data_IF_267115723966
#
_entry.id   IF_267115723966
#
_cell.length_a   1.000
_cell.length_b   1.000
_cell.length_c   1.000
_cell.angle_alpha   90.00
_cell.angle_beta   90.00
_cell.angle_gamma   90.00
#
_symmetry.space_group_name_H-M   'P 1'
#
loop_
_entity.id
_entity.type
_entity.pdbx_description
1 polymer ?
#
# COMPACT_ATOMS: atom_id res chain seq x y z
N UNK A 1 -5.38 -32.44 -29.24
CA UNK A 1 -5.88 -31.20 -28.90
C UNK A 1 -4.93 -30.39 -29.27
N UNK A 2 -4.68 -29.35 -30.83
CA UNK A 2 -4.03 -28.72 -31.03
C UNK A 2 -3.44 -27.81 -30.48
N UNK A 3 -1.86 -27.02 -31.02
CA UNK A 3 -1.16 -26.25 -30.40
C UNK A 3 -1.80 -25.17 -30.21
N UNK A 4 -2.45 -24.77 -31.39
CA UNK A 4 -3.49 -23.01 -31.55
C UNK A 4 -4.04 -23.10 -29.88
N UNK A 5 -4.96 -24.08 -29.76
CA UNK A 5 -5.97 -24.21 -29.19
C UNK A 5 -5.05 -24.07 -27.27
N UNK A 6 -4.20 -24.71 -27.17
CA UNK A 6 -3.65 -24.41 -26.55
C UNK A 6 -3.04 -23.03 -26.01
N UNK A 7 -2.35 -22.23 -27.23
CA UNK A 7 -1.78 -21.09 -26.91
C UNK A 7 -3.39 -20.21 -26.64
N UNK A 8 -4.10 -20.32 -26.91
CA UNK A 8 -5.78 -19.76 -26.80
C UNK A 8 -5.90 -19.70 -25.02
N UNK A 9 -5.70 -21.30 -24.51
CA UNK A 9 -5.73 -21.57 -23.54
C UNK A 9 -4.64 -20.41 -22.36
N UNK A 10 -3.36 -20.44 -22.91
CA UNK A 10 -2.48 -19.90 -22.53
C UNK A 10 -2.90 -17.95 -22.04
N UNK A 11 -3.46 -17.49 -23.78
CA UNK A 11 -3.68 -16.44 -23.43
C UNK A 11 -4.61 -15.93 -22.53
N UNK A 12 -5.97 -16.98 -22.46
CA UNK A 12 -6.86 -16.31 -21.37
C UNK A 12 -6.42 -16.90 -19.84
N UNK A 13 -5.39 -17.60 -19.61
CA UNK A 13 -4.54 -17.56 -18.37
C UNK A 13 -4.12 -16.42 -18.11
N UNK A 14 -3.25 -15.88 -19.21
CA UNK A 14 -2.59 -14.89 -18.53
C UNK A 14 -3.70 -13.23 -18.55
N UNK A 15 -4.56 -13.89 -19.27
CA UNK A 15 -5.46 -12.23 -18.89
C UNK A 15 -6.53 -12.45 -17.54
N UNK A 16 -6.74 -14.03 -17.14
CA UNK A 16 -7.00 -14.11 -16.00
C UNK A 16 -6.37 -13.96 -14.72
N UNK A 17 -5.04 -13.77 -14.89
CA UNK A 17 -4.07 -13.58 -14.51
C UNK A 17 -3.94 -11.34 -13.85
N UNK A 18 -4.25 -11.14 -15.38
CA UNK A 18 -4.24 -9.56 -15.21
C UNK A 18 -5.54 -9.06 -14.41
N UNK A 19 -6.51 -10.04 -14.87
CA UNK A 19 -8.23 -9.50 -14.00
C UNK A 19 -8.03 -9.80 -12.38
N UNK A 20 -7.00 -10.37 -12.06
CA UNK A 20 -7.13 -10.86 -10.38
C UNK A 20 -7.11 -9.56 -9.56
N UNK A 21 -7.69 -9.32 -8.55
CA UNK A 21 -8.41 -8.69 -7.40
C UNK A 21 -7.15 -7.69 -6.95
N UNK A 22 -6.19 -8.56 -6.76
CA UNK A 22 -4.83 -8.23 -6.16
C UNK A 22 -3.96 -7.57 -7.20
N UNK A 23 -4.06 -7.53 -7.97
CA UNK A 23 -3.25 -6.83 -9.63
C UNK A 23 -3.77 -5.65 -9.78
N UNK A 24 -5.90 -5.90 -9.95
CA UNK A 24 -6.53 -4.96 -10.42
C UNK A 24 -5.90 -3.18 -10.25
N UNK A 25 -5.28 -2.52 -11.05
CA UNK A 25 -5.61 -1.30 -11.46
C UNK A 25 -7.00 -0.80 -11.44
N UNK A 26 -7.39 -0.14 -9.91
CA UNK A 26 -8.41 0.19 -9.50
C UNK A 26 -9.52 1.09 -10.66
N UNK A 27 -8.60 2.08 -11.88
CA UNK A 27 -9.29 2.98 -12.29
C UNK A 27 -9.00 1.99 -14.03
N UNK A 28 -8.82 1.17 -13.99
CA UNK A 28 -8.61 0.33 -15.73
C UNK A 28 -9.97 -0.67 -15.68
N UNK A 29 -10.91 -0.35 -17.15
CA UNK A 29 -11.68 -1.35 -17.54
C UNK A 29 -11.33 -2.26 -18.48
N UNK A 30 -10.46 -3.40 -18.41
CA UNK A 30 -10.04 -4.75 -19.51
C UNK A 30 -11.18 -4.53 -20.55
N UNK A 31 -12.18 -4.85 -20.61
CA UNK A 31 -13.59 -5.41 -21.41
C UNK A 31 -13.13 -3.81 -22.39
N UNK A 32 -13.67 -2.99 -22.18
CA UNK A 32 -13.65 -1.96 -23.11
C UNK A 32 -11.91 -1.24 -23.64
N UNK A 33 -11.14 -1.54 -23.08
CA UNK A 33 -9.70 -1.16 -23.14
C UNK A 33 -9.49 -2.09 -24.09
N UNK A 34 -9.61 -3.55 -24.19
CA UNK A 34 -9.04 -4.61 -25.67
C UNK A 34 -9.28 -4.28 -26.86
N UNK A 35 -10.61 -3.89 -27.06
CA UNK A 35 -11.03 -3.87 -28.49
C UNK A 35 -10.39 -2.13 -28.40
N UNK A 36 -10.36 -1.54 -27.85
CA UNK A 36 -9.92 -0.16 -28.09
C UNK A 36 -7.99 -0.58 -28.45
N UNK A 37 -7.55 -1.20 -28.09
CA UNK A 37 -6.36 -1.54 -28.25
C UNK A 37 -6.06 -2.49 -29.45
N UNK A 38 -6.83 -3.07 -29.77
CA UNK A 38 -6.87 -3.92 -31.11
C UNK A 38 -6.79 -2.84 -32.35
N UNK A 39 -8.12 -1.87 -32.44
CA UNK A 39 -8.20 -0.76 -33.07
C UNK A 39 -6.85 0.04 -33.52
N UNK A 40 -6.33 0.22 -32.34
CA UNK A 40 -4.99 0.97 -32.37
C UNK A 40 -4.37 0.41 -32.88
N UNK A 41 -3.70 -1.34 -32.71
CA UNK A 41 -3.10 -1.56 -33.41
C UNK A 41 -3.42 -1.96 -34.57
N UNK A 42 -4.31 -2.37 -34.98
CA UNK A 42 -4.83 -2.33 -36.67
C UNK A 42 -4.41 -1.20 -37.12
N UNK A 43 -4.29 -0.17 -36.87
CA UNK A 43 -4.21 1.10 -37.07
C UNK A 43 -2.61 1.76 -37.42
N UNK A 44 -1.79 1.00 -36.80
CA UNK A 44 -0.52 1.36 -36.54
C UNK A 44 -0.24 2.09 -35.31
N UNK A 45 -1.25 2.98 -34.47
CA UNK A 45 -0.95 3.79 -33.66
C UNK A 45 -0.35 3.07 -32.48
N UNK A 46 -0.53 1.78 -32.16
CA UNK A 46 0.77 1.43 -30.74
C UNK A 46 1.28 -0.38 -31.85
N UNK A 47 2.54 0.54 -31.83
CA UNK A 47 3.61 -0.72 -31.76
C UNK A 47 3.72 -1.98 -30.22
N UNK A 48 2.79 -3.19 -30.31
CA UNK A 48 2.87 -3.92 -29.24
C UNK A 48 4.45 -4.49 -28.70
N UNK A 49 5.14 -4.54 -30.00
CA UNK A 49 6.65 -5.03 -29.97
C UNK A 49 7.57 -4.63 -29.72
N UNK A 50 7.74 -3.08 -29.69
CA UNK A 50 7.97 -1.94 -28.64
C UNK A 50 8.40 -1.98 -27.19
N UNK A 51 6.78 -2.89 -26.76
CA UNK A 51 7.17 -3.32 -24.72
C UNK A 51 8.26 -4.15 -24.81
N UNK A 52 8.88 -4.94 -25.71
CA UNK A 52 9.36 -5.97 -25.84
C UNK A 52 11.02 -5.47 -25.12
N UNK A 53 11.13 -4.42 -25.28
CA UNK A 53 12.61 -3.46 -25.56
C UNK A 53 12.54 -2.78 -24.11
N UNK A 54 11.46 -3.40 -23.33
CA UNK A 54 11.25 -2.55 -21.70
C UNK A 54 11.98 -3.92 -20.98
N UNK A 55 13.24 -3.44 -20.40
CA UNK A 55 14.32 -4.37 -20.19
C UNK A 55 14.49 -3.62 -18.59
N UNK A 56 15.18 -5.47 -18.25
CA UNK A 56 15.30 -5.27 -16.32
C UNK A 56 16.76 -4.42 -15.62
N UNK A 57 17.29 -4.00 -16.58
CA UNK A 57 18.35 -3.52 -16.15
C UNK A 57 18.54 -2.30 -14.95
N UNK A 58 17.31 -1.32 -15.06
CA UNK A 58 16.99 -0.35 -14.18
C UNK A 58 16.91 -0.53 -12.69
N UNK A 59 16.10 -1.42 -12.68
CA UNK A 59 15.41 -2.07 -11.60
C UNK A 59 15.77 -2.39 -10.37
N UNK A 60 17.28 -3.03 -10.48
CA UNK A 60 17.88 -3.28 -9.24
C UNK A 60 18.56 -1.89 -8.31
N UNK A 61 18.70 -0.82 -9.04
CA UNK A 61 19.06 0.47 -8.34
C UNK A 61 18.06 1.30 -8.11
N UNK A 62 16.97 1.16 -8.37
CA UNK A 62 15.74 2.26 -8.57
C UNK A 62 14.59 1.80 -7.58
N UNK A 63 14.41 0.20 -7.52
CA UNK A 63 13.56 -0.29 -6.86
C UNK A 63 12.64 0.22 -5.57
N UNK A 64 13.10 0.70 -5.35
CA UNK A 64 12.06 1.90 -3.91
C UNK A 64 11.42 2.89 -4.21
N UNK A 65 11.75 3.66 -5.04
CA UNK A 65 10.60 5.04 -5.30
C UNK A 65 10.25 4.85 -6.26
N UNK A 66 10.43 4.04 -7.84
CA UNK A 66 9.21 4.10 -8.50
C UNK A 66 8.72 2.14 -8.81
N UNK A 67 8.91 1.72 -7.83
CA UNK A 67 7.76 0.33 -7.74
C UNK A 67 6.78 0.00 -8.40
N UNK A 68 5.17 1.26 -7.84
CA UNK A 68 4.15 0.97 -8.44
C UNK A 68 3.90 2.05 -10.28
N UNK A 69 5.22 3.06 -10.45
CA UNK A 69 5.11 2.50 -11.45
C UNK A 69 5.73 1.77 -12.78
N UNK A 70 6.63 1.06 -12.44
CA UNK A 70 7.33 -0.36 -12.86
C UNK A 70 6.40 -1.15 -13.35
N UNK A 71 5.28 -1.35 -11.76
CA UNK A 71 4.33 -2.36 -11.76
C UNK A 71 3.67 -2.15 -12.93
N UNK A 72 2.69 -0.79 -13.16
CA UNK A 72 1.82 -0.02 -14.12
C UNK A 72 2.41 -0.44 -15.27
N UNK A 73 3.62 -0.01 -15.65
CA UNK A 73 4.22 0.22 -16.93
C UNK A 73 4.29 -1.65 -17.70
N UNK A 74 4.81 -2.21 -16.76
CA UNK A 74 4.61 -4.00 -17.20
C UNK A 74 3.55 -4.68 -17.39
N UNK A 75 2.48 -4.25 -16.24
CA UNK A 75 0.98 -4.49 -15.99
C UNK A 75 0.35 -4.25 -17.28
N UNK A 76 0.96 -2.44 -17.70
CA UNK A 76 -0.09 -2.21 -19.20
C UNK A 76 0.76 -3.21 -20.82
N UNK A 77 2.09 -3.52 -20.60
CA UNK A 77 2.82 -4.31 -21.58
C UNK A 77 2.20 -5.42 -21.93
N UNK A 78 2.04 -6.00 -20.42
CA UNK A 78 1.13 -7.70 -20.93
C UNK A 78 0.51 -7.09 -21.19
N UNK A 79 -0.75 -6.46 -20.77
CA UNK A 79 -2.21 -6.28 -21.13
C UNK A 79 -1.88 -6.16 -22.97
N UNK A 80 -0.99 -5.33 -23.38
CA UNK A 80 -1.18 -5.30 -24.58
C UNK A 80 -0.74 -6.17 -25.53
N UNK A 81 0.10 -6.84 -24.83
CA UNK A 81 0.75 -8.49 -25.75
C UNK A 81 -0.93 -9.08 -25.54
N UNK A 82 -2.29 -9.54 -24.47
CA UNK A 82 -3.08 -10.43 -24.75
C UNK A 82 -3.97 -9.39 -26.09
N UNK A 83 -3.93 -8.25 -25.69
CA UNK A 83 -4.52 -7.56 -27.11
C UNK A 83 -3.70 -8.08 -28.77
N UNK A 84 -2.82 -7.92 -28.71
CA UNK A 84 -1.68 -8.09 -29.84
C UNK A 84 -2.14 -9.53 -30.10
N UNK A 85 -2.29 -10.66 -29.00
CA UNK A 85 -2.52 -12.23 -29.51
C UNK A 85 -3.75 -12.31 -30.48
N UNK A 86 -4.75 -11.13 -29.91
CA UNK A 86 -6.35 -11.59 -30.31
C UNK A 86 -6.26 -11.48 -31.50
N UNK A 87 -5.49 -9.78 -32.24
CA UNK A 87 -4.99 -9.41 -32.98
C UNK A 87 -4.70 -10.45 -34.50
N UNK A 88 -3.78 -11.08 -34.14
CA UNK A 88 -2.58 -12.17 -34.81
C UNK A 88 -3.68 -12.97 -35.05
N UNK A 89 -4.31 -13.62 -34.31
CA UNK A 89 -5.20 -14.81 -34.25
C UNK A 89 -6.21 -14.46 -34.83
N UNK A 90 -6.77 -13.11 -34.92
CA UNK A 90 -7.91 -12.58 -35.75
C UNK A 90 -7.89 -12.63 -37.07
N UNK A 91 -6.55 -11.59 -37.45
CA UNK A 91 -6.10 -11.89 -38.87
C UNK A 91 -5.87 -13.00 -39.26
N UNK A 92 -4.94 -14.07 -38.52
CA UNK A 92 -4.95 -14.96 -39.77
C UNK A 92 -5.94 -15.87 -39.62
N UNK A 93 -7.01 -15.69 -39.23
CA UNK A 93 -8.36 -16.49 -40.34
C UNK A 93 -9.15 -15.60 -41.34
N UNK A 94 -8.60 -14.05 -41.22
CA UNK A 94 -8.94 -13.62 -42.38
C UNK A 94 -8.42 -13.61 -43.59
N UNK A 95 -7.12 -14.14 -43.29
CA UNK A 95 -5.87 -14.22 -44.46
C UNK A 95 -5.39 -15.72 -44.62
N UNK A 96 -6.41 -16.36 -43.89
CA UNK A 96 -6.28 -17.75 -44.35
C UNK A 96 -7.56 -18.34 -45.06
N UNK A 97 -8.57 -17.34 -45.33
CA UNK A 97 -10.18 -17.89 -45.86
C UNK A 97 -9.91 -18.32 -47.10
N UNK A 98 -8.97 -17.25 -47.84
CA UNK A 98 -8.89 -17.58 -49.52
C UNK A 98 -7.61 -18.57 -50.24
N UNK A 99 -6.94 -19.28 -48.98
CA UNK A 99 -5.81 -19.99 -49.15
C UNK A 99 -6.76 -21.76 -49.91
N UNK A 100 -6.08 -21.70 -50.85
CA UNK A 100 -6.31 -23.28 -51.37
C UNK A 100 -5.08 -24.17 -51.16
N UNK A 101 -3.99 -23.58 -51.22
CA UNK A 101 -3.06 -24.21 -51.15
C UNK A 101 -2.30 -25.06 -50.02
N UNK A 102 -2.45 -26.19 -49.42
CA UNK A 102 -2.24 -26.59 -48.32
C UNK A 102 -1.16 -26.73 -47.70
N UNK A 103 0.11 -26.63 -48.93
CA UNK A 103 1.46 -25.94 -47.83
C UNK A 103 1.68 -24.74 -47.57
N UNK A 104 1.50 -23.90 -48.67
CA UNK A 104 0.88 -22.78 -47.74
C UNK A 104 0.40 -21.78 -47.08
N UNK A 105 -0.63 -23.20 -46.30
CA UNK A 105 -1.71 -23.18 -45.46
C UNK A 105 -0.38 -23.26 -44.31
N UNK A 106 0.29 -24.56 -44.19
CA UNK A 106 0.28 -24.94 -43.19
C UNK A 106 1.91 -24.09 -42.82
N UNK A 107 2.70 -23.92 -43.88
CA UNK A 107 3.89 -23.03 -43.48
C UNK A 107 3.14 -21.18 -42.75
N UNK A 108 1.98 -21.20 -42.68
CA UNK A 108 1.39 -19.75 -42.13
C UNK A 108 0.92 -20.35 -41.28
N UNK A 109 0.24 -21.54 -40.90
CA UNK A 109 0.04 -21.70 -39.43
C UNK A 109 1.15 -22.12 -38.69
N UNK A 110 2.23 -22.53 -39.19
CA UNK A 110 3.73 -22.60 -38.35
C UNK A 110 4.12 -21.40 -38.06
N UNK A 111 4.06 -20.22 -38.99
CA UNK A 111 4.46 -18.76 -38.31
C UNK A 111 3.88 -18.34 -37.00
N UNK A 112 2.39 -18.39 -37.68
CA UNK A 112 1.47 -17.77 -36.54
C UNK A 112 1.50 -18.42 -35.35
N UNK A 113 1.72 -19.70 -35.21
CA UNK A 113 2.14 -20.67 -33.98
C UNK A 113 3.19 -20.02 -32.92
N UNK A 114 4.05 -19.38 -34.16
CA UNK A 114 5.57 -18.84 -33.58
C UNK A 114 5.35 -17.35 -32.96
N UNK A 115 4.22 -16.66 -33.90
CA UNK A 115 4.29 -15.21 -33.12
C UNK A 115 3.48 -14.94 -32.36
N UNK A 116 2.32 -16.30 -31.65
CA UNK A 116 1.59 -16.08 -30.86
C UNK A 116 2.52 -16.51 -29.44
N UNK A 117 3.00 -17.46 -29.77
CA UNK A 117 4.15 -18.03 -28.45
C UNK A 117 5.12 -16.91 -28.17
N UNK A 118 5.57 -15.98 -28.34
CA UNK A 118 6.53 -15.14 -28.58
C UNK A 118 5.80 -13.87 -27.86
N UNK A 119 4.63 -13.49 -28.47
CA UNK A 119 3.36 -12.79 -27.78
C UNK A 119 2.87 -13.28 -26.84
N UNK A 120 2.78 -14.19 -26.21
CA UNK A 120 2.70 -14.87 -25.03
C UNK A 120 4.20 -14.84 -24.12
N UNK A 121 5.05 -15.77 -24.60
CA UNK A 121 6.31 -15.27 -23.83
C UNK A 121 6.81 -14.08 -22.99
N UNK A 122 6.24 -13.34 -24.40
CA UNK A 122 6.77 -11.24 -23.77
C UNK A 122 5.48 -10.80 -22.83
N UNK A 123 3.74 -11.46 -23.06
CA UNK A 123 2.94 -11.18 -21.80
C UNK A 123 3.50 -11.64 -20.71
N UNK A 124 3.79 -13.54 -20.62
CA UNK A 124 4.09 -13.54 -18.94
C UNK A 124 5.32 -13.04 -18.10
N UNK A 125 6.18 -12.62 -19.14
CA UNK A 125 7.46 -11.86 -18.61
C UNK A 125 7.11 -10.41 -18.26
N UNK A 126 6.47 -9.92 -18.68
CA UNK A 126 5.67 -8.53 -18.55
C UNK A 126 5.01 -8.99 -16.93
N UNK A 127 3.45 -9.53 -16.71
CA UNK A 127 3.42 -10.10 -16.17
C UNK A 127 4.30 -10.21 -14.93
N UNK A 128 5.04 -11.56 -14.89
CA UNK A 128 5.95 -11.39 -13.70
C UNK A 128 6.44 -10.62 -13.40
N UNK A 129 7.21 -9.50 -13.82
CA UNK A 129 7.19 -8.50 -13.22
C UNK A 129 6.78 -7.14 -12.90
N UNK A 130 5.31 -7.46 -13.39
CA UNK A 130 4.41 -6.21 -12.74
C UNK A 130 4.22 -7.31 -11.59
N UNK A 131 4.12 -8.48 -11.24
CA UNK A 131 4.10 -9.68 -9.65
C UNK A 131 5.13 -9.00 -8.69
N UNK A 132 6.64 -9.09 -9.74
CA UNK A 132 7.26 -8.93 -8.38
C UNK A 132 7.42 -7.14 -7.50
N UNK A 133 7.08 -6.18 -8.78
CA UNK A 133 6.55 -4.84 -8.25
C UNK A 133 6.03 -4.87 -7.32
N UNK A 134 4.60 -5.31 -7.31
CA UNK A 134 3.81 -5.30 -6.52
C UNK A 134 3.94 -5.75 -4.83
N UNK A 135 4.55 -7.35 -4.79
CA UNK A 135 5.40 -7.34 -3.80
C UNK A 135 6.33 -6.39 -3.43
N UNK A 136 7.08 -5.50 -3.89
CA UNK A 136 8.19 -5.20 -3.05
C UNK A 136 6.89 -3.68 -2.45
N UNK A 137 6.02 -3.07 -3.44
CA UNK A 137 5.15 -2.10 -3.25
C UNK A 137 4.68 -2.35 -1.94
N UNK A 138 4.09 -3.38 -1.57
CA UNK A 138 3.09 -4.25 -0.22
C UNK A 138 4.48 -4.00 0.35
N UNK A 139 5.57 -4.39 0.42
CA UNK A 139 6.12 -4.64 1.72
C UNK A 139 6.71 -3.55 2.23
N UNK A 140 6.91 -2.12 0.89
CA UNK A 140 7.11 -0.56 1.27
C UNK A 140 6.16 -0.55 2.28
N UNK A 141 5.01 -0.27 1.81
CA UNK A 141 4.03 -0.03 2.62
C UNK A 141 3.76 -0.50 3.93
N UNK A 142 3.79 -2.20 4.33
CA UNK A 142 4.02 -2.42 5.45
C UNK A 142 5.39 -1.72 6.30
N UNK A 143 6.29 -1.67 6.14
CA UNK A 143 7.37 -0.71 6.57
C UNK A 143 7.27 0.36 7.10
N UNK A 144 6.14 1.07 6.11
CA UNK A 144 5.89 2.65 6.32
C UNK A 144 4.92 2.68 7.54
N UNK A 145 4.18 1.60 7.18
CA UNK A 145 2.47 1.35 8.36
C UNK A 145 3.20 1.21 9.49
N UNK A 146 4.75 0.37 9.83
CA UNK A 146 5.05 -0.13 10.85
C UNK A 146 6.09 0.90 11.52
N UNK A 147 6.51 1.48 10.49
CA UNK A 147 7.18 3.13 11.25
C UNK A 147 6.66 3.84 11.87
N UNK A 148 5.44 4.71 11.31
CA UNK A 148 4.47 5.09 11.47
C UNK A 148 3.79 4.89 12.36
N UNK A 149 3.30 3.93 12.83
CA UNK A 149 3.03 3.08 14.42
C UNK A 149 3.67 3.37 15.66
N UNK A 150 4.75 3.32 15.16
CA UNK A 150 6.08 3.43 16.20
C UNK A 150 6.18 4.86 16.16
N UNK A 151 6.28 5.80 15.43
CA UNK A 151 6.45 6.75 15.86
C UNK A 151 5.11 7.61 16.71
N UNK A 152 3.68 7.23 16.28
CA UNK A 152 2.99 6.98 16.89
C UNK A 152 3.21 7.13 19.04
N UNK A 153 3.37 5.76 18.41
CA UNK A 153 3.57 5.12 20.33
C UNK A 153 4.84 5.81 20.90
N UNK A 154 5.95 6.35 20.39
CA UNK A 154 6.95 7.09 21.05
C UNK A 154 6.52 8.86 20.80
N UNK A 155 5.84 9.33 20.22
CA UNK A 155 4.86 10.64 20.80
C UNK A 155 4.21 9.93 21.40
N UNK A 156 3.08 9.38 21.99
CA UNK A 156 2.94 9.14 23.23
C UNK A 156 3.52 8.82 24.51
N UNK A 157 4.22 7.79 23.80
CA UNK A 157 5.47 8.11 25.43
C UNK A 157 6.05 9.08 25.56
N UNK A 158 5.91 9.70 24.91
CA UNK A 158 6.76 11.38 25.67
C UNK A 158 5.99 12.18 25.76
N UNK A 159 4.55 12.38 25.65
CA UNK A 159 3.73 12.72 26.48
C UNK A 159 3.27 12.33 27.69
N UNK A 160 2.79 11.01 27.91
CA UNK A 160 2.92 10.32 29.27
C UNK A 160 3.78 11.04 29.84
N UNK A 161 5.05 10.98 29.61
CA UNK A 161 6.66 11.46 30.75
C UNK A 161 6.03 12.90 30.68
N UNK A 162 5.77 13.46 29.99
CA UNK A 162 5.72 14.80 30.37
C UNK A 162 4.35 15.12 31.49
N UNK A 163 3.65 14.66 31.42
CA UNK A 163 2.50 14.54 32.22
C UNK A 163 2.71 13.96 33.49
N UNK A 164 3.60 12.74 33.72
CA UNK A 164 3.97 12.36 34.68
C UNK A 164 4.79 13.34 35.67
N UNK A 165 5.45 13.48 34.97
CA UNK A 165 6.58 14.65 35.29
C UNK A 165 5.76 16.40 35.77
N UNK A 166 4.84 16.62 35.28
CA UNK A 166 3.95 17.75 35.86
C UNK A 166 2.87 17.22 37.03
N UNK A 167 2.53 16.34 36.76
CA UNK A 167 1.82 15.92 37.84
C UNK A 167 2.59 15.47 39.17
N UNK A 168 3.49 15.25 39.23
CA UNK A 168 4.75 15.02 40.41
C UNK A 168 4.94 16.15 40.36
N UNK A 169 5.66 17.01 39.68
CA UNK A 169 5.95 18.56 40.36
C UNK A 169 5.10 19.13 40.63
N UNK A 170 4.04 19.41 40.78
CA UNK A 170 2.63 19.86 40.99
C UNK A 170 2.51 19.35 42.32
N UNK A 171 2.29 17.58 42.67
CA UNK A 171 2.25 17.13 43.65
C UNK A 171 3.57 17.84 44.96
N UNK A 172 4.89 17.48 44.47
CA UNK A 172 5.74 18.17 45.31
C UNK A 172 5.88 19.55 45.67
N UNK A 173 5.28 21.01 45.08
CA UNK A 173 5.84 21.77 45.37
C UNK A 173 4.46 22.82 44.96
N UNK A 174 3.36 22.33 45.13
CA UNK A 174 2.38 23.37 44.47
C UNK A 174 1.09 22.90 45.52
N UNK A 175 1.45 22.33 46.92
CA UNK A 175 -0.21 22.20 47.33
C UNK A 175 -1.07 23.07 47.80
N UNK A 176 -2.01 22.98 47.78
CA UNK A 176 -3.53 24.17 48.28
C UNK A 176 -3.11 24.15 49.57
N UNK A 177 -3.26 25.54 49.99
CA UNK A 177 -3.05 26.25 51.33
C UNK A 177 -1.47 26.05 52.13
N UNK A 178 -1.06 25.52 51.96
CA UNK A 178 0.13 24.99 52.75
C UNK A 178 -0.14 23.73 53.55
N UNK A 179 -1.19 23.25 53.11
CA UNK A 179 -2.12 22.09 54.30
C UNK A 179 -1.93 20.63 53.82
N UNK A 180 -1.34 20.58 52.68
CA UNK A 180 -1.45 19.52 51.43
C UNK A 180 -2.67 19.01 51.00
N UNK A 181 -2.09 17.80 50.11
CA UNK A 181 -3.70 17.81 49.03
C UNK A 181 -4.31 16.86 49.55
N UNK A 182 -5.75 17.14 49.19
CA UNK A 182 -6.72 16.46 49.35
C UNK A 182 -7.18 14.85 49.10
N UNK A 183 -8.43 14.41 48.80
CA UNK A 183 -8.52 13.15 48.48
C UNK A 183 -8.09 12.90 47.11
N UNK A 184 -7.66 11.41 46.59
CA UNK A 184 -7.24 11.00 45.46
C UNK A 184 -8.11 12.02 44.72
N UNK A 185 -9.53 11.84 44.80
CA UNK A 185 -10.53 12.24 43.88
C UNK A 185 -10.78 13.71 43.64
N UNK A 186 -10.49 14.61 44.84
CA UNK A 186 -10.27 15.50 44.84
C UNK A 186 -9.00 16.42 43.97
N UNK A 187 -8.04 16.11 44.52
CA UNK A 187 -6.61 15.82 43.88
C UNK A 187 -6.61 16.24 42.62
N UNK A 188 -7.35 14.95 41.53
CA UNK A 188 -7.23 14.83 39.98
C UNK A 188 -7.86 15.85 40.03
N UNK A 189 -9.20 16.11 40.10
CA UNK A 189 -9.90 16.89 39.81
C UNK A 189 -9.11 18.59 39.53
N UNK A 190 -8.51 18.94 40.76
CA UNK A 190 -7.86 20.32 40.89
C UNK A 190 -6.48 19.57 40.22
N UNK A 191 -5.64 18.64 39.83
CA UNK A 191 -4.39 18.90 39.30
C UNK A 191 -4.50 18.92 37.46
N UNK A 192 -5.55 18.07 37.27
CA UNK A 192 -6.75 18.32 35.58
C UNK A 192 -6.61 19.79 35.35
N UNK A 193 -7.85 20.40 36.11
CA UNK A 193 -7.63 21.62 36.30
C UNK A 193 -6.63 22.92 35.41
N UNK A 194 -5.71 22.59 36.52
CA UNK A 194 -3.98 23.28 36.52
C UNK A 194 -3.38 22.67 35.43
N UNK A 195 -3.43 21.42 35.44
CA UNK A 195 -2.07 20.99 33.74
C UNK A 195 -2.90 21.27 32.47
N UNK A 196 -4.23 21.47 32.42
CA UNK A 196 -4.65 21.77 31.08
C UNK A 196 -4.28 23.17 30.98
N UNK A 197 -4.50 24.00 32.25
CA UNK A 197 -3.97 25.56 32.16
C UNK A 197 -2.70 25.35 31.97
N UNK A 198 -1.46 25.05 32.73
CA UNK A 198 -0.33 24.62 32.18
C UNK A 198 -0.13 24.26 30.88
N UNK A 199 -1.16 23.62 30.61
CA UNK A 199 -0.65 22.62 29.20
C UNK A 199 -0.86 23.92 28.16
N UNK A 200 -2.57 24.62 27.81
CA UNK A 200 -2.37 26.27 27.54
C UNK A 200 -1.58 27.20 27.56
N UNK A 201 -1.07 26.78 28.16
CA UNK A 201 -0.16 28.58 28.99
C UNK A 201 1.46 28.42 28.03
N UNK A 202 1.86 26.56 28.59
CA UNK A 202 3.43 26.50 28.38
C UNK A 202 3.36 25.62 27.02
N UNK A 203 2.34 25.09 26.30
CA UNK A 203 2.65 24.71 25.45
C UNK A 203 3.19 23.25 25.25
N UNK A 204 2.76 22.88 26.41
CA UNK A 204 2.73 21.17 26.60
C UNK A 204 2.07 20.42 26.00
N UNK A 205 2.78 18.87 25.04
CA UNK A 205 2.21 18.43 24.11
C UNK A 205 0.89 17.30 24.94
N UNK A 206 -0.01 17.53 26.15
CA UNK A 206 -1.03 17.17 26.86
C UNK A 206 -2.19 17.03 25.76
N UNK A 207 -2.85 16.52 25.33
CA UNK A 207 -3.69 16.36 24.77
C UNK A 207 -5.32 16.00 25.03
N UNK A 208 -4.88 15.43 26.67
CA UNK A 208 -6.61 15.09 27.28
C UNK A 208 -6.40 16.18 27.84
N UNK A 209 -7.98 16.12 28.57
CA UNK A 209 -8.78 17.81 28.83
C UNK A 209 -9.89 17.07 29.76
N UNK A 210 -10.19 18.04 30.43
CA UNK A 210 -12.03 17.60 31.24
C UNK A 210 -11.81 16.13 31.84
N UNK A 211 -12.82 15.33 31.80
CA UNK A 211 -12.73 14.56 32.84
C UNK A 211 -11.88 13.12 32.41
N UNK A 212 -11.19 13.28 31.01
CA UNK A 212 -10.86 12.41 30.53
C UNK A 212 -8.93 12.76 31.17
N UNK A 213 -8.92 13.93 31.55
CA UNK A 213 -7.27 14.21 32.04
C UNK A 213 -7.49 13.56 33.83
N UNK A 214 -9.01 13.70 34.23
CA UNK A 214 -9.02 13.60 35.89
C UNK A 214 -9.06 12.37 35.77
N UNK A 215 -9.26 11.54 35.07
CA UNK A 215 -9.33 9.68 35.44
C UNK A 215 -7.97 9.63 35.27
N UNK A 216 -7.58 9.79 34.14
CA UNK A 216 -5.86 9.63 34.01
C UNK A 216 -5.11 10.01 35.22
N UNK A 217 -4.99 11.01 35.83
CA UNK A 217 -4.51 11.75 36.51
C UNK A 217 -4.83 10.68 37.78
N UNK A 218 -6.12 10.82 38.16
CA UNK A 218 -6.84 9.64 39.24
C UNK A 218 -6.20 8.59 39.27
N UNK A 219 -6.14 8.09 38.19
CA UNK A 219 -5.43 6.54 38.11
C UNK A 219 -3.92 6.78 38.60
N UNK A 220 -2.79 7.46 37.97
CA UNK A 220 -1.93 7.80 38.34
C UNK A 220 -1.85 8.11 39.61
N UNK A 221 -2.82 8.54 40.54
CA UNK A 221 -2.29 8.89 42.01
C UNK A 221 -3.05 7.68 43.11
N UNK A 222 -3.24 6.67 42.35
CA UNK A 222 -3.86 5.19 42.74
C UNK A 222 -2.93 4.52 42.45
N UNK A 223 -2.12 4.19 41.36
CA UNK A 223 -1.63 3.42 40.35
C UNK A 223 -0.47 3.21 40.42
N UNK A 224 -0.05 4.35 40.19
CA UNK A 224 1.50 4.51 39.63
C UNK A 224 2.25 4.81 40.99
N UNK A 225 3.77 3.99 40.85
CA UNK A 225 3.98 3.90 42.35
C UNK A 225 4.75 5.10 42.98
N UNK A 226 5.29 5.99 42.15
CA UNK A 226 6.22 6.82 41.90
C UNK A 226 5.36 7.93 43.17
N UNK A 227 4.22 8.70 42.07
CA UNK A 227 3.23 9.75 42.43
C UNK A 227 2.54 8.90 43.40
N UNK A 228 1.83 7.65 43.34
CA UNK A 228 1.36 7.39 44.90
C UNK A 228 1.93 7.52 45.74
N UNK A 229 3.22 7.70 46.10
CA UNK A 229 4.31 7.85 47.05
C UNK A 229 4.49 9.17 47.81
N UNK A 230 4.66 9.64 46.31
CA UNK A 230 4.93 11.39 46.42
C UNK A 230 3.33 11.83 46.98
N UNK A 231 1.99 11.72 46.60
CA UNK A 231 0.78 11.99 46.79
C UNK A 231 0.27 11.67 48.86
N UNK A 232 0.81 10.32 48.77
CA UNK A 232 0.93 10.15 49.88
C UNK A 232 1.81 10.71 51.14
N UNK A 233 2.76 11.24 50.75
CA UNK A 233 3.79 12.20 51.56
C UNK A 233 3.15 13.62 51.83
N UNK A 234 2.52 14.27 50.58
CA UNK A 234 1.92 15.21 50.62
C UNK A 234 0.50 15.50 50.69
N UNK A 235 -0.25 14.33 50.93
CA UNK A 235 -1.50 14.69 51.33
C UNK A 235 -1.62 15.00 52.83
N UNK A 236 -2.89 15.50 53.25
CA UNK A 236 -3.39 15.82 54.43
C UNK A 236 -3.81 14.16 55.51
N UNK A 237 -3.08 14.80 56.59
CA UNK A 237 -3.43 13.41 57.24
C UNK A 237 -4.78 13.80 57.95
#
# INVERSE_FOLDING_TARGET
MDLVSRLVKKQLTLQECLENRQFNMCDFNIGDGQAELIRLIKNNEIDPQSDWLIGTRELEKESSQNARAAMREHWLAAYRQVAYFEFLYRDSFIKNADLVDERKMLLRNNQLCIDLSEVLAWGFYHWAFAEDFFGISLSMYAKRAKAGGRASADKQRERDVILHWVIKTQLEYNPPNNRGWPSARHTAELLAKTIENLAKTQHYPIDLKGKDLEATVLNLLLEEKNIKRIFKQCSIM
#
